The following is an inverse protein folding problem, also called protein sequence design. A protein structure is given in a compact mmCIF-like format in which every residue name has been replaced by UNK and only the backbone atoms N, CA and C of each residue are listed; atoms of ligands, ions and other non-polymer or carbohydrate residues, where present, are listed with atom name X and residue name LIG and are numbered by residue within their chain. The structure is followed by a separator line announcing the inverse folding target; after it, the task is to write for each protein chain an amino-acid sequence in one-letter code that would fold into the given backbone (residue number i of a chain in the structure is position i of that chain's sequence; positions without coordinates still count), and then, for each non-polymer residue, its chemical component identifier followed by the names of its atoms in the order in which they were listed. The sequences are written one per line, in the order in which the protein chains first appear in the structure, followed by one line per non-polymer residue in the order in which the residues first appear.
data_IF_361205065960
#
_entry.id   IF_361205065960
#
_cell.length_a   1.000
_cell.length_b   1.000
_cell.length_c   1.000
_cell.angle_alpha   90.00
_cell.angle_beta   90.00
_cell.angle_gamma   90.00
#
_symmetry.space_group_name_H-M   'P 1'
#
loop_
_entity.id
_entity.type
_entity.pdbx_description
1 polymer ?
#
# COMPACT_ATOMS: atom_id res chain seq x y z
N UNK A 1 -20.12 -11.61 -27.92
CA UNK A 1 -19.32 -10.93 -28.74
C UNK A 1 -18.33 -11.76 -27.55
N UNK A 2 -16.97 -12.52 -27.92
CA UNK A 2 -16.37 -12.93 -27.49
C UNK A 2 -15.35 -12.69 -27.22
N UNK A 3 -15.09 -13.24 -25.66
CA UNK A 3 -14.04 -12.53 -24.57
C UNK A 3 -13.07 -13.68 -24.89
N UNK A 4 -12.01 -13.27 -25.74
CA UNK A 4 -10.96 -13.35 -26.09
C UNK A 4 -10.37 -13.60 -24.77
N UNK A 5 -9.98 -14.72 -24.03
CA UNK A 5 -8.72 -15.31 -23.13
C UNK A 5 -7.77 -14.08 -23.27
N UNK A 6 -7.50 -13.63 -22.15
CA UNK A 6 -6.21 -13.07 -21.76
C UNK A 6 -5.23 -14.38 -21.81
N UNK A 7 -4.18 -14.25 -23.01
CA UNK A 7 -3.18 -15.24 -22.97
C UNK A 7 -2.07 -14.37 -22.60
N UNK A 8 -1.07 -14.73 -20.98
CA UNK A 8 -0.18 -14.61 -20.15
C UNK A 8 1.42 -15.16 -20.48
N UNK A 9 0.42 -16.16 -21.77
CA UNK A 9 1.95 -16.33 -22.57
C UNK A 9 3.18 -15.48 -23.43
N UNK A 10 2.39 -14.50 -24.04
CA UNK A 10 2.60 -13.67 -25.07
C UNK A 10 4.03 -12.72 -24.49
N UNK A 11 4.45 -12.71 -22.99
CA UNK A 11 5.01 -12.11 -22.52
C UNK A 11 6.36 -12.73 -21.84
N UNK A 12 6.12 -13.48 -22.84
CA UNK A 12 7.75 -13.98 -22.68
C UNK A 12 9.44 -13.26 -22.11
N UNK A 13 10.14 -13.58 -21.64
CA UNK A 13 11.36 -13.06 -20.60
C UNK A 13 11.99 -12.30 -21.80
N UNK A 14 12.03 -11.10 -22.11
CA UNK A 14 13.06 -10.05 -22.71
C UNK A 14 13.94 -9.73 -21.59
N UNK A 15 15.08 -9.79 -21.23
CA UNK A 15 15.91 -9.27 -19.84
C UNK A 15 14.96 -7.50 -20.19
N UNK A 16 14.21 -7.27 -19.18
CA UNK A 16 13.90 -5.60 -19.01
C UNK A 16 14.89 -4.41 -19.16
N UNK A 17 14.63 -4.27 -20.31
CA UNK A 17 15.54 -2.87 -20.34
C UNK A 17 14.94 -1.42 -19.37
N UNK A 18 15.48 -1.42 -17.99
CA UNK A 18 14.92 -0.80 -17.20
C UNK A 18 14.96 0.15 -17.15
N UNK A 19 15.19 1.42 -18.54
CA UNK A 19 14.75 2.44 -18.81
C UNK A 19 13.39 3.10 -18.66
N UNK A 20 13.40 3.96 -17.34
CA UNK A 20 12.17 4.73 -17.32
C UNK A 20 11.57 4.49 -15.88
N UNK A 21 12.37 3.33 -14.79
CA UNK A 21 11.84 3.60 -14.00
C UNK A 21 12.90 4.64 -12.56
N UNK A 22 12.00 5.37 -11.68
CA UNK A 22 12.38 5.85 -10.79
C UNK A 22 13.78 4.83 -10.54
N UNK A 23 14.84 5.68 -10.41
CA UNK A 23 16.27 5.21 -9.61
C UNK A 23 16.00 3.98 -8.21
N UNK A 24 15.12 4.35 -7.67
CA UNK A 24 14.49 3.54 -6.23
C UNK A 24 13.30 2.42 -6.79
N UNK A 25 12.77 2.84 -7.61
CA UNK A 25 11.99 1.00 -7.93
C UNK A 25 12.79 0.19 -9.24
N UNK A 26 13.59 0.50 -10.27
CA UNK A 26 14.77 0.21 -10.44
C UNK A 26 15.85 -1.01 -9.41
N UNK A 27 15.70 -0.08 -8.43
CA UNK A 27 16.62 -0.58 -7.31
C UNK A 27 16.28 -1.82 -6.60
N UNK A 28 14.54 -1.20 -6.08
CA UNK A 28 13.70 -2.32 -5.71
C UNK A 28 13.36 -3.69 -6.48
N UNK A 29 13.28 -3.31 -7.45
CA UNK A 29 13.17 -4.22 -8.58
C UNK A 29 14.35 -5.76 -8.97
N UNK A 30 15.61 -4.57 -9.19
CA UNK A 30 16.96 -5.74 -9.28
C UNK A 30 17.30 -5.72 -8.30
N UNK A 31 17.25 -5.49 -7.14
CA UNK A 31 17.55 -5.89 -5.83
C UNK A 31 16.56 -7.32 -5.40
N UNK A 32 15.65 -7.75 -6.10
CA UNK A 32 14.91 -8.48 -5.55
C UNK A 32 13.19 -8.77 -6.61
N UNK A 33 13.77 -9.57 -7.50
CA UNK A 33 12.88 -10.00 -8.76
C UNK A 33 11.76 -10.85 -7.66
N UNK A 34 12.30 -11.73 -7.03
CA UNK A 34 11.38 -13.14 -6.53
C UNK A 34 11.02 -13.04 -4.91
N UNK A 35 11.46 -11.89 -4.38
CA UNK A 35 11.32 -11.90 -3.22
C UNK A 35 9.78 -11.10 -2.67
N UNK A 36 9.54 -9.94 -3.33
CA UNK A 36 8.11 -9.30 -4.01
C UNK A 36 6.82 -10.62 -3.75
N UNK A 37 7.21 -11.90 -4.62
CA UNK A 37 6.64 -13.20 -5.27
C UNK A 37 6.19 -13.83 -4.31
N UNK A 38 7.54 -13.88 -2.97
CA UNK A 38 7.96 -14.85 -1.92
C UNK A 38 6.81 -14.03 -0.68
N UNK A 39 7.09 -12.84 -0.57
CA UNK A 39 5.98 -12.10 0.15
C UNK A 39 4.63 -12.49 -0.26
N UNK A 40 4.53 -12.24 -1.46
CA UNK A 40 2.70 -12.71 -2.40
C UNK A 40 2.72 -13.80 -1.66
N UNK A 41 3.53 -14.79 -1.61
CA UNK A 41 2.97 -16.25 -1.25
C UNK A 41 2.93 -16.78 0.34
N UNK A 42 3.36 -16.21 1.26
CA UNK A 42 3.19 -16.83 2.31
C UNK A 42 2.07 -16.59 3.05
N UNK A 43 0.38 -16.05 2.49
CA UNK A 43 -0.51 -16.34 2.81
C UNK A 43 -2.01 -16.42 1.85
N UNK A 44 -1.57 -17.46 1.27
CA UNK A 44 -2.54 -17.48 0.40
C UNK A 44 -3.41 -19.03 1.05
N UNK A 45 -4.36 -18.74 2.13
CA UNK A 45 -5.35 -20.53 2.15
C UNK A 45 -5.72 -19.99 0.71
N UNK A 46 -6.37 -21.38 0.53
CA UNK A 46 -7.14 -21.38 -0.97
C UNK A 46 -8.37 -20.75 -1.19
N UNK A 47 -9.35 -20.39 -0.28
CA UNK A 47 -10.20 -19.68 -0.34
C UNK A 47 -9.72 -17.40 -0.23
N UNK A 48 -8.73 -17.53 -0.07
CA UNK A 48 -8.79 -15.97 0.13
C UNK A 48 -8.50 -14.99 1.17
N UNK A 49 -9.30 -15.57 2.46
CA UNK A 49 -9.46 -15.35 3.65
C UNK A 49 -7.85 -15.79 4.41
N UNK A 50 -7.76 -14.12 4.67
CA UNK A 50 -6.33 -14.30 5.67
C UNK A 50 -7.21 -13.72 6.97
N UNK A 51 -7.37 -13.96 8.05
CA UNK A 51 -7.49 -13.82 9.15
C UNK A 51 -8.87 -14.57 9.68
N UNK A 52 -9.07 -14.00 11.30
CA UNK A 52 -10.47 -14.20 12.00
C UNK A 52 -11.13 -12.93 11.69
N UNK A 53 -12.99 -12.90 11.96
CA UNK A 53 -13.49 -11.60 12.33
C UNK A 53 -12.82 -10.97 14.14
N UNK A 54 -12.71 -9.08 14.16
CA UNK A 54 -13.09 -8.95 15.36
C UNK A 54 -13.48 -9.67 16.00
N UNK A 55 -12.93 -9.59 17.50
CA UNK A 55 -13.32 -10.42 18.21
C UNK A 55 -14.77 -10.00 18.48
N UNK A 56 -15.16 -8.58 19.40
CA UNK A 56 -16.16 -7.92 19.57
C UNK A 56 -17.55 -8.35 18.90
N UNK A 57 -16.96 -8.57 17.44
CA UNK A 57 -18.23 -8.73 16.39
C UNK A 57 -17.96 -10.05 16.17
N UNK A 58 -17.37 -11.08 16.84
CA UNK A 58 -17.77 -12.56 16.83
C UNK A 58 -18.86 -12.92 17.63
N UNK A 59 -18.43 -11.95 18.99
CA UNK A 59 -19.22 -12.22 20.32
C UNK A 59 -20.67 -12.50 19.89
N UNK A 60 -20.85 -11.24 19.43
CA UNK A 60 -22.61 -10.77 19.04
C UNK A 60 -23.08 -11.88 18.86
N UNK A 61 -22.81 -13.06 17.95
CA UNK A 61 -23.72 -14.56 17.52
C UNK A 61 -22.73 -15.48 18.13
N UNK A 62 -21.49 -15.37 19.00
CA UNK A 62 -21.03 -16.26 19.72
C UNK A 62 -21.62 -17.91 20.27
N UNK A 63 -22.02 -18.62 19.96
CA UNK A 63 -22.38 -20.12 20.20
C UNK A 63 -21.70 -21.20 21.12
N UNK A 64 -22.08 -21.88 21.36
CA UNK A 64 -21.37 -23.41 22.19
C UNK A 64 -21.01 -24.08 21.03
N UNK A 65 -21.52 -24.00 20.58
CA UNK A 65 -21.55 -25.18 18.64
C UNK A 65 -20.33 -24.24 18.33
N UNK A 66 -19.46 -25.13 17.64
CA UNK A 66 -18.20 -24.71 16.27
C UNK A 66 -18.84 -24.88 15.57
N UNK A 67 -19.64 -25.56 14.88
CA UNK A 67 -20.17 -25.37 13.77
C UNK A 67 -20.95 -24.17 13.18
N UNK A 68 -22.20 -24.23 14.18
CA UNK A 68 -22.80 -23.02 14.20
C UNK A 68 -21.97 -21.53 14.52
N UNK A 69 -20.98 -21.51 14.76
CA UNK A 69 -19.83 -20.56 14.49
C UNK A 69 -19.34 -20.43 13.93
N UNK A 70 -18.75 -21.38 12.83
CA UNK A 70 -18.16 -21.37 11.55
C UNK A 70 -19.36 -20.84 10.50
N UNK A 71 -20.56 -21.07 10.42
CA UNK A 71 -21.08 -21.22 9.43
C UNK A 71 -21.86 -19.44 9.46
N UNK A 72 -21.85 -19.07 10.85
CA UNK A 72 -22.39 -17.64 11.09
C UNK A 72 -20.98 -16.73 10.85
N UNK A 73 -19.69 -17.09 11.19
CA UNK A 73 -18.44 -16.42 10.46
C UNK A 73 -18.51 -16.46 9.25
N UNK A 74 -19.15 -17.65 8.12
CA UNK A 74 -18.95 -17.71 6.43
C UNK A 74 -20.59 -16.76 6.47
N UNK A 75 -21.42 -16.51 6.71
CA UNK A 75 -22.57 -15.73 6.43
C UNK A 75 -22.06 -13.99 6.67
N UNK A 76 -21.51 -14.00 8.04
CA UNK A 76 -21.14 -12.26 7.94
C UNK A 76 -19.96 -11.95 6.82
N UNK A 77 -19.15 -12.76 6.62
CA UNK A 77 -18.20 -12.62 5.76
C UNK A 77 -18.46 -11.91 4.25
N UNK A 78 -19.89 -13.19 4.11
CA UNK A 78 -20.72 -13.15 2.89
C UNK A 78 -21.17 -11.82 2.94
N UNK A 79 -22.04 -11.33 3.50
CA UNK A 79 -22.69 -10.13 4.21
C UNK A 79 -21.62 -8.57 3.97
N UNK A 80 -20.24 -8.86 4.34
CA UNK A 80 -19.17 -7.95 4.04
C UNK A 80 -18.85 -8.08 2.91
N UNK A 81 -18.82 -9.26 1.83
CA UNK A 81 -18.55 -9.23 0.49
C UNK A 81 -19.77 -8.63 0.02
N UNK A 82 -20.59 -8.86 0.06
CA UNK A 82 -21.53 -8.15 -0.86
C UNK A 82 -21.62 -6.74 -0.79
N UNK A 83 -21.43 -6.53 0.31
CA UNK A 83 -22.05 -4.49 0.53
C UNK A 83 -20.68 -4.23 -0.06
N UNK A 84 -18.88 -4.55 -0.18
CA UNK A 84 -17.94 -4.63 -0.78
C UNK A 84 -18.31 -4.79 -2.40
N UNK A 85 -19.08 -5.04 -3.13
CA UNK A 85 -19.28 -5.21 -4.15
C UNK A 85 -20.10 -3.63 -4.53
N UNK A 86 -20.91 -3.53 -3.90
CA UNK A 86 -21.77 -2.07 -3.83
C UNK A 86 -20.60 -0.94 -3.91
N UNK A 87 -19.96 -1.23 -2.89
CA UNK A 87 -19.10 0.15 -2.82
C UNK A 87 -18.01 0.12 -3.70
N UNK A 88 -17.51 -1.17 -4.37
CA UNK A 88 -16.34 -0.92 -5.29
C UNK A 88 -16.91 -0.48 -6.64
N UNK A 89 -18.53 -0.29 -6.45
CA UNK A 89 -19.22 0.45 -7.81
C UNK A 89 -18.60 1.77 -8.06
N UNK A 90 -17.98 2.25 -6.76
CA UNK A 90 -17.60 3.69 -6.83
C UNK A 90 -16.45 3.57 -8.28
N UNK A 91 -15.39 2.71 -8.18
CA UNK A 91 -14.40 2.49 -9.32
C UNK A 91 -15.25 2.59 -10.82
N UNK A 92 -16.02 2.02 -10.87
CA UNK A 92 -16.94 2.27 -12.12
C UNK A 92 -17.73 3.46 -12.74
N UNK A 93 -17.99 3.65 -11.63
CA UNK A 93 -18.66 5.36 -11.64
C UNK A 93 -17.26 6.11 -11.90
N UNK A 94 -16.12 6.39 -10.96
CA UNK A 94 -15.25 6.74 -11.78
C UNK A 94 -14.44 6.68 -13.26
N UNK A 95 -14.80 5.85 -13.51
CA UNK A 95 -14.60 5.28 -15.13
C UNK A 95 -15.07 6.07 -15.86
N UNK A 96 -17.06 5.65 -15.54
CA UNK A 96 -18.10 6.78 -16.55
C UNK A 96 -17.07 8.51 -16.06
N UNK A 97 -17.61 9.06 -15.33
CA UNK A 97 -17.13 9.87 -14.66
C UNK A 97 -15.92 10.80 -15.78
N UNK A 98 -14.75 9.67 -15.73
CA UNK A 98 -13.51 9.90 -16.99
C UNK A 98 -13.98 10.09 -18.26
N UNK A 99 -14.51 8.93 -18.31
CA UNK A 99 -15.22 8.87 -19.91
C UNK A 99 -15.86 10.34 -20.40
N UNK A 100 -16.34 10.81 -19.75
CA UNK A 100 -17.44 11.96 -20.19
C UNK A 100 -16.49 13.13 -19.47
N UNK A 101 -15.75 13.34 -19.42
CA UNK A 101 -14.91 14.47 -18.32
C UNK A 101 -14.00 15.03 -20.27
N UNK A 102 -14.00 16.37 -20.11
CA UNK A 102 -13.65 17.13 -21.58
C UNK A 102 -11.55 17.13 -20.64
N UNK A 103 -11.18 16.40 -22.02
CA UNK A 103 -9.67 16.39 -21.99
C UNK A 103 -9.25 17.84 -21.29
N UNK A 104 -9.48 19.11 -22.26
CA UNK A 104 -9.00 20.16 -22.13
C UNK A 104 -8.64 20.67 -20.98
N UNK A 105 -10.01 20.85 -20.04
CA UNK A 105 -9.75 21.17 -18.56
C UNK A 105 -8.65 20.82 -17.83
N UNK A 106 -8.94 19.05 -17.52
CA UNK A 106 -8.04 18.17 -16.76
C UNK A 106 -5.97 18.30 -17.76
N UNK A 107 -6.47 18.21 -19.04
CA UNK A 107 -4.98 18.26 -19.35
C UNK A 107 -3.81 19.81 -19.28
N UNK A 108 -4.98 20.09 -19.20
CA UNK A 108 -4.25 21.81 -19.17
C UNK A 108 -3.65 22.16 -17.30
N UNK A 109 -3.97 21.56 -16.87
CA UNK A 109 -4.13 21.77 -15.14
C UNK A 109 -3.02 21.09 -14.68
N UNK A 110 -2.58 20.26 -15.85
CA UNK A 110 -1.76 19.05 -15.26
C UNK A 110 -0.42 19.32 -16.21
N UNK A 111 -0.73 20.00 -17.08
CA UNK A 111 0.77 20.28 -17.91
C UNK A 111 2.06 20.13 -17.04
N UNK A 112 1.85 21.62 -16.03
CA UNK A 112 3.42 21.34 -15.66
C UNK A 112 3.67 19.59 -14.64
N UNK A 113 2.67 19.00 -14.32
CA UNK A 113 3.09 17.77 -14.13
C UNK A 113 3.30 16.64 -15.23
N UNK A 114 2.93 16.60 -16.32
CA UNK A 114 3.04 16.08 -17.30
C UNK A 114 4.20 16.02 -18.09
N UNK A 115 5.09 16.99 -18.09
CA UNK A 115 6.69 17.31 -18.22
C UNK A 115 7.31 16.62 -17.39
N UNK A 116 6.98 16.55 -15.90
CA UNK A 116 7.89 15.76 -14.97
C UNK A 116 7.92 14.37 -15.71
N UNK A 117 6.78 13.59 -16.50
CA UNK A 117 7.14 12.35 -16.99
C UNK A 117 8.24 12.48 -17.78
N UNK A 118 8.90 13.60 -18.52
CA UNK A 118 10.22 12.85 -19.15
C UNK A 118 11.33 13.62 -17.92
N UNK A 119 11.32 14.57 -17.44
CA UNK A 119 11.97 15.15 -16.28
C UNK A 119 12.56 14.20 -15.29
N UNK A 120 11.33 13.59 -15.00
CA UNK A 120 11.45 12.61 -13.58
C UNK A 120 10.41 11.92 -13.83
N UNK A 121 10.81 10.52 -14.92
CA UNK A 121 10.02 9.28 -14.83
C UNK A 121 9.69 8.89 -13.60
N UNK A 122 10.53 8.69 -12.60
CA UNK A 122 9.80 8.26 -11.40
C UNK A 122 8.89 9.08 -10.79
N UNK A 123 8.20 10.07 -11.24
CA UNK A 123 6.88 10.71 -11.02
C UNK A 123 5.78 10.13 -11.46
N UNK A 124 5.59 9.54 -12.58
CA UNK A 124 4.43 9.36 -13.25
C UNK A 124 3.74 7.99 -12.47
N UNK A 125 3.67 7.48 -11.14
CA UNK A 125 2.57 7.02 -10.35
C UNK A 125 2.31 7.84 -9.44
N UNK A 126 2.70 8.74 -9.18
CA UNK A 126 2.15 9.76 -8.71
C UNK A 126 1.54 11.26 -9.10
N UNK A 127 2.00 11.05 -10.30
CA UNK A 127 1.44 12.51 -11.37
C UNK A 127 0.16 11.53 -11.82
N UNK A 128 -0.04 10.27 -12.50
CA UNK A 128 -1.20 9.53 -12.77
C UNK A 128 -2.12 9.24 -11.30
N UNK A 129 -1.31 9.11 -10.83
CA UNK A 129 -2.33 9.16 -9.41
C UNK A 129 -3.79 10.55 -8.94
N UNK A 130 -2.58 11.41 -8.78
CA UNK A 130 -3.11 12.52 -8.55
C UNK A 130 -4.48 13.42 -9.86
N UNK A 131 -3.36 13.07 -11.33
CA UNK A 131 -5.01 12.87 -12.39
C UNK A 131 -6.22 12.22 -12.03
N UNK A 132 -5.45 11.20 -12.09
CA UNK A 132 -6.93 9.98 -11.37
C UNK A 132 -7.94 10.42 -10.34
N UNK A 133 -7.42 11.17 -9.61
CA UNK A 133 -8.11 11.62 -8.36
C UNK A 133 -9.08 12.85 -8.52
N UNK A 134 -9.28 13.37 -9.73
CA UNK A 134 -10.04 13.90 -10.38
C UNK A 134 -11.38 13.09 -11.03
N UNK A 135 -11.04 11.94 -11.05
CA UNK A 135 -12.52 11.00 -11.94
C UNK A 135 -13.40 11.20 -10.29
N UNK A 136 -12.84 11.39 -9.03
CA UNK A 136 -13.64 11.24 -8.25
C UNK A 136 -15.29 11.84 -8.16
N UNK A 137 -16.29 11.24 -7.68
CA UNK A 137 -17.43 11.52 -7.34
C UNK A 137 -16.99 12.53 -6.58
N UNK A 138 -18.65 13.32 -6.33
CA UNK A 138 -19.03 13.72 -5.16
C UNK A 138 -19.86 13.27 -4.20
N UNK A 139 -19.94 13.86 -2.91
CA UNK A 139 -20.16 13.05 -1.88
C UNK A 139 -21.51 12.62 -1.55
N UNK A 140 -22.45 13.12 -2.92
CA UNK A 140 -24.01 12.70 -2.59
C UNK A 140 -24.15 11.67 -3.45
N UNK A 141 -23.24 11.30 -4.52
CA UNK A 141 -22.85 10.18 -5.20
C UNK A 141 -22.30 9.36 -4.50
N UNK A 142 -21.57 9.39 -3.39
CA UNK A 142 -20.76 8.39 -2.33
C UNK A 142 -21.63 8.19 -1.72
N UNK A 143 -22.94 8.79 -1.78
CA UNK A 143 -23.52 8.56 -0.19
C UNK A 143 -24.60 7.80 -1.10
N UNK A 144 -24.83 7.85 -1.93
CA UNK A 144 -25.70 6.58 -2.78
C UNK A 144 -25.09 5.27 -2.22
N UNK A 145 -23.70 4.83 -2.69
CA UNK A 145 -23.06 4.09 -2.48
C UNK A 145 -23.30 3.45 -1.18
N UNK A 146 -23.09 4.29 -0.04
CA UNK A 146 -23.05 3.80 1.36
C UNK A 146 -23.88 3.55 2.45
N UNK A 147 -25.16 4.12 1.81
CA UNK A 147 -26.36 3.89 2.20
C UNK A 147 -27.05 2.53 1.42
N UNK A 148 -26.99 2.31 0.50
CA UNK A 148 -27.09 1.07 -0.05
C UNK A 148 -26.18 -0.45 0.16
N UNK A 149 -25.13 -0.08 0.55
CA UNK A 149 -24.21 -1.03 1.31
C UNK A 149 -24.68 -1.27 2.44
N UNK A 150 -25.40 0.43 3.28
CA UNK A 150 -25.34 -0.21 4.72
C UNK A 150 -26.52 -0.81 5.05
N UNK A 151 -27.93 -0.43 4.20
CA UNK A 151 -29.26 -1.38 4.27
C UNK A 151 -28.78 -2.85 3.81
N UNK A 152 -27.94 -3.37 2.68
CA UNK A 152 -27.69 -4.36 2.57
C UNK A 152 -27.28 -5.31 4.10
N UNK A 153 -26.07 -4.50 4.36
CA UNK A 153 -25.52 -5.36 5.47
C UNK A 153 -26.09 -5.54 6.70
N UNK A 154 -27.40 -4.67 7.11
CA UNK A 154 -28.12 -4.34 7.97
C UNK A 154 -29.13 -5.52 8.15
N UNK A 155 -29.90 -5.84 7.03
CA UNK A 155 -30.76 -6.59 6.83
C UNK A 155 -30.30 -8.21 6.75
N UNK A 156 -29.02 -8.48 6.45
CA UNK A 156 -28.11 -9.30 6.22
C UNK A 156 -27.43 -10.01 7.41
N UNK A 157 -27.58 -8.87 8.83
CA UNK A 157 -26.88 -8.71 9.60
C UNK A 157 -28.28 -9.13 10.55
N UNK A 158 -29.36 -8.55 10.60
CA UNK A 158 -30.70 -8.69 11.31
C UNK A 158 -30.56 -10.54 10.89
N UNK A 159 -31.00 -11.32 9.54
CA UNK A 159 -31.32 -12.65 9.07
C UNK A 159 -30.13 -13.47 9.91
N UNK A 160 -28.51 -12.70 10.26
CA UNK A 160 -27.49 -14.19 10.53
C UNK A 160 -28.05 -14.07 12.66
N UNK A 161 -29.04 -13.21 12.68
CA UNK A 161 -29.09 -12.68 14.14
C UNK A 161 -28.03 -11.90 15.04
N UNK A 162 -27.11 -11.05 14.12
CA UNK A 162 -26.08 -10.63 14.49
C UNK A 162 -26.79 -9.00 15.10
N UNK A 163 -27.62 -8.43 14.67
CA UNK A 163 -28.55 -7.26 15.04
C UNK A 163 -29.97 -7.63 15.62
N UNK A 164 -30.32 -6.85 16.00
CA UNK A 164 -32.24 -7.03 16.78
C UNK A 164 -32.92 -6.29 15.18
N UNK A 165 -34.29 -6.39 15.39
CA UNK A 165 -34.81 -5.27 14.20
C UNK A 165 -34.62 -4.14 14.46
N UNK A 166 -34.91 -4.17 15.49
CA UNK A 166 -34.37 -2.23 15.82
C UNK A 166 -33.84 -1.82 15.70
N UNK A 167 -32.22 -2.61 15.69
CA UNK A 167 -30.94 -2.15 15.61
C UNK A 167 -30.46 -1.52 14.08
N UNK A 168 -29.64 -1.10 13.72
CA UNK A 168 -29.30 -0.46 12.48
C UNK A 168 -27.90 -0.46 11.90
N UNK A 169 -27.40 -0.27 10.87
CA UNK A 169 -26.08 -0.10 10.15
C UNK A 169 -26.01 1.07 9.58
N UNK A 170 -25.44 1.90 9.92
CA UNK A 170 -24.69 3.18 9.35
C UNK A 170 -23.43 3.09 8.64
N UNK A 171 -22.72 3.27 7.28
CA UNK A 171 -21.90 3.47 6.90
C UNK A 171 -21.88 4.52 6.15
N UNK A 172 -20.29 5.38 6.59
CA UNK A 172 -20.04 6.75 6.03
C UNK A 172 -18.73 6.36 5.18
N UNK A 173 -18.78 7.06 4.30
CA UNK A 173 -17.16 7.58 3.32
C UNK A 173 -16.35 8.22 4.06
N UNK A 174 -15.15 8.20 4.65
CA UNK A 174 -14.15 8.32 5.13
C UNK A 174 -13.04 9.08 4.02
N UNK A 175 -12.42 8.63 3.05
CA UNK A 175 -11.58 8.66 2.36
C UNK A 175 -11.09 8.01 1.35
N UNK A 176 -10.40 8.79 0.23
CA UNK A 176 -9.70 7.74 -1.14
C UNK A 176 -8.49 7.53 -0.95
N UNK A 177 -8.07 6.16 -0.74
CA UNK A 177 -6.81 6.11 -0.85
C UNK A 177 -6.28 5.69 -2.21
N UNK A 178 -4.90 5.31 -2.54
CA UNK A 178 -4.55 5.28 -3.65
C UNK A 178 -5.03 3.93 -4.34
N UNK A 179 -4.45 2.78 -3.35
CA UNK A 179 -5.56 1.24 -3.51
C UNK A 179 -6.73 1.01 -3.10
N UNK A 180 -7.18 1.25 -2.03
CA UNK A 180 -8.93 1.19 -1.25
C UNK A 180 -9.25 2.58 -1.14
N UNK A 181 -10.68 2.33 -0.40
CA UNK A 181 -12.08 3.36 -0.57
C UNK A 181 -11.96 2.76 1.14
N UNK A 182 -12.35 3.79 2.16
CA UNK A 182 -12.55 3.49 3.01
C UNK A 182 -13.93 3.93 4.01
N UNK A 183 -14.72 2.99 4.73
CA UNK A 183 -15.99 3.41 4.80
C UNK A 183 -16.11 2.95 6.35
N UNK A 184 -16.30 4.35 7.48
CA UNK A 184 -16.99 3.98 8.75
C UNK A 184 -18.17 3.05 8.62
N UNK A 185 -18.36 1.84 9.50
CA UNK A 185 -19.18 1.29 9.72
C UNK A 185 -19.62 1.31 11.07
N UNK A 186 -21.00 1.59 11.67
CA UNK A 186 -21.41 1.98 13.10
C UNK A 186 -22.28 0.75 12.82
N UNK A 187 -22.43 0.04 13.81
CA UNK A 187 -23.58 -0.94 14.22
C UNK A 187 -24.06 -0.09 15.56
N UNK A 188 -25.66 0.65 15.39
CA UNK A 188 -25.82 1.45 15.99
C UNK A 188 -27.36 0.36 16.60
N UNK A 189 -27.77 0.23 18.48
CA UNK A 189 -28.97 0.59 19.01
C UNK A 189 -30.19 0.98 18.31
N UNK A 190 -31.35 0.61 19.06
CA UNK A 190 -32.33 1.35 18.96
C UNK A 190 -32.21 2.91 19.53
N UNK A 191 -31.48 3.10 20.21
CA UNK A 191 -31.01 4.77 20.92
C UNK A 191 -29.69 5.41 20.32
N UNK A 192 -29.78 4.91 19.14
CA UNK A 192 -28.41 5.31 18.07
C UNK A 192 -26.98 4.93 19.35
N UNK A 193 -26.51 4.19 19.76
CA UNK A 193 -25.82 4.19 20.48
C UNK A 193 -24.87 3.01 19.88
N UNK A 194 -23.42 3.67 19.74
CA UNK A 194 -22.69 2.05 19.20
C UNK A 194 -22.61 0.75 20.15
N UNK A 195 -22.87 -0.53 19.26
CA UNK A 195 -23.45 -1.98 20.12
C UNK A 195 -21.84 -2.17 20.72
N UNK A 196 -21.38 -2.22 19.35
CA UNK A 196 -19.31 -2.13 19.54
C UNK A 196 -18.79 -1.40 18.52
N UNK A 197 -17.44 -0.95 19.32
CA UNK A 197 -16.46 0.37 18.91
C UNK A 197 -16.63 0.48 17.25
N UNK A 198 -16.92 1.22 16.23
CA UNK A 198 -16.83 1.12 14.92
C UNK A 198 -15.70 0.58 14.22
N UNK A 199 -16.05 0.07 13.39
CA UNK A 199 -15.29 -0.61 12.47
C UNK A 199 -14.74 0.16 11.08
N UNK A 200 -13.58 -0.29 10.49
CA UNK A 200 -13.73 0.41 9.04
C UNK A 200 -13.44 -0.50 7.78
N UNK A 201 -14.50 -0.72 6.93
CA UNK A 201 -14.43 -1.17 6.06
C UNK A 201 -13.04 -0.72 4.93
N UNK A 202 -12.40 -1.80 4.43
CA UNK A 202 -11.12 -1.44 4.04
C UNK A 202 -11.72 -2.25 2.45
N UNK A 203 -12.29 -0.93 1.33
CA UNK A 203 -12.57 -1.81 -0.14
C UNK A 203 -11.61 -1.14 -1.03
N UNK A 204 -10.48 -2.58 -1.72
CA UNK A 204 -9.11 -2.20 -1.96
C UNK A 204 -9.64 -1.90 -3.65
N UNK A 205 -9.18 -1.33 -4.36
CA UNK A 205 -9.56 -1.35 -5.69
C UNK A 205 -9.25 -2.68 -6.68
N UNK A 206 -9.80 -3.48 -7.56
CA UNK A 206 -9.15 -4.26 -8.74
C UNK A 206 -8.11 -4.01 -9.55
N UNK A 207 -7.52 -4.62 -9.75
CA UNK A 207 -5.95 -4.13 -10.44
C UNK A 207 -7.12 -3.66 -11.75
N UNK A 208 -7.73 -4.24 -12.52
CA UNK A 208 -8.75 -4.03 -13.62
C UNK A 208 -9.39 -3.27 -13.61
N UNK A 209 -10.61 -2.29 -12.34
CA UNK A 209 -10.49 -0.99 -12.62
C UNK A 209 -9.81 0.21 -12.21
N UNK A 210 -8.74 0.01 -11.82
CA UNK A 210 -7.55 0.15 -11.69
C UNK A 210 -7.14 0.72 -12.77
N UNK A 211 -6.78 -0.48 -13.61
CA UNK A 211 -6.18 0.07 -15.01
C UNK A 211 -6.67 0.39 -16.01
N UNK A 212 -8.25 0.18 -16.10
CA UNK A 212 -9.22 0.88 -16.90
C UNK A 212 -9.17 2.47 -16.83
N UNK A 213 -9.46 2.96 -15.37
CA UNK A 213 -9.21 4.12 -14.84
C UNK A 213 -7.56 4.64 -15.52
N UNK A 214 -6.63 3.83 -15.53
CA UNK A 214 -5.91 4.63 -16.33
C UNK A 214 -5.57 4.83 -17.60
N UNK A 215 -6.26 3.86 -18.16
CA UNK A 215 -6.90 3.78 -19.79
C UNK A 215 -8.12 5.17 -20.26
N UNK A 216 -8.66 5.07 -19.41
CA UNK A 216 -9.60 6.50 -19.66
C UNK A 216 -8.41 7.42 -20.12
N UNK A 217 -7.86 7.70 -18.83
CA UNK A 217 -7.19 8.84 -18.92
C UNK A 217 -5.91 8.87 -19.87
N UNK A 218 -5.41 7.88 -20.04
CA UNK A 218 -4.39 8.10 -21.17
C UNK A 218 -5.14 8.48 -22.61
N UNK A 219 -6.45 7.47 -22.93
CA UNK A 219 -7.24 7.88 -23.96
C UNK A 219 -7.38 9.43 -24.07
N UNK A 220 -8.10 10.05 -22.64
CA UNK A 220 -7.82 11.55 -22.57
C UNK A 220 -6.87 12.06 -22.88
N UNK A 221 -5.66 12.01 -22.84
CA UNK A 221 -4.29 12.74 -22.84
C UNK A 221 -3.96 12.29 -24.74
N UNK A 222 -4.67 11.15 -25.19
CA UNK A 222 -4.34 11.20 -27.11
C UNK A 222 -5.16 11.76 -27.44
N UNK A 223 -6.09 11.99 -26.84
CA UNK A 223 -7.63 13.07 -27.66
C UNK A 223 -7.08 14.60 -27.89
N UNK A 224 -6.54 15.23 -26.41
CA UNK A 224 -6.12 15.93 -26.12
C UNK A 224 -4.79 16.23 -26.81
N UNK A 225 -4.09 15.72 -27.36
CA UNK A 225 -2.77 16.21 -27.81
C UNK A 225 -3.27 16.24 -29.21
N UNK A 226 -3.64 15.05 -29.91
CA UNK A 226 -3.93 14.73 -30.79
C UNK A 226 -5.08 15.44 -31.99
N UNK A 227 -5.89 16.42 -30.87
CA UNK A 227 -6.67 17.71 -31.50
C UNK A 227 -6.49 18.40 -31.13
N UNK A 228 -5.43 19.72 -30.63
CA UNK A 228 -5.05 20.70 -30.03
C UNK A 228 -4.05 20.98 -31.59
N UNK A 229 -3.89 21.66 -32.19
CA UNK A 229 -3.20 22.73 -33.05
C UNK A 229 -1.71 23.46 -32.21
N UNK A 230 -0.81 22.98 -33.08
CA UNK A 230 0.61 23.76 -32.74
C UNK A 230 0.72 25.06 -31.75
N UNK A 231 -0.26 25.84 -32.74
CA UNK A 231 -0.13 27.45 -32.11
C UNK A 231 -0.72 27.62 -30.91
N UNK A 232 -2.32 26.93 -30.73
CA UNK A 232 -3.07 27.07 -29.66
C UNK A 232 -2.15 25.80 -28.62
N UNK A 233 -1.83 25.08 -28.78
CA UNK A 233 -0.74 23.99 -27.98
C UNK A 233 0.55 25.18 -27.34
N UNK A 234 1.20 25.75 -27.87
CA UNK A 234 2.45 26.68 -27.57
C UNK A 234 1.44 27.98 -26.73
N UNK A 235 0.62 28.59 -27.17
CA UNK A 235 -0.53 29.54 -26.22
C UNK A 235 -0.33 29.31 -25.00
N UNK A 236 -1.56 28.14 -24.55
CA UNK A 236 -1.54 27.15 -23.36
C UNK A 236 -0.30 27.17 -23.18
N UNK A 237 0.79 26.25 -23.37
CA UNK A 237 1.80 26.12 -22.88
C UNK A 237 2.62 26.98 -21.90
N UNK A 238 3.19 28.05 -22.59
CA UNK A 238 3.91 29.43 -22.23
C UNK A 238 2.47 29.89 -20.98
N UNK A 239 1.13 30.53 -21.15
CA UNK A 239 0.05 30.61 -20.50
C UNK A 239 0.83 29.62 -19.33
N UNK A 240 0.35 28.44 -18.84
CA UNK A 240 0.29 27.64 -17.97
C UNK A 240 1.77 27.60 -16.81
N UNK A 241 2.97 27.76 -17.80
CA UNK A 241 4.00 27.70 -17.63
C UNK A 241 4.71 29.22 -16.15
N UNK A 242 3.95 30.33 -16.75
CA UNK A 242 4.06 31.38 -16.65
C UNK A 242 3.06 32.07 -15.24
N UNK A 243 2.56 31.12 -15.04
CA UNK A 243 1.46 31.39 -13.58
C UNK A 243 1.72 30.48 -12.88
N UNK A 244 2.21 29.04 -13.37
CA UNK A 244 2.87 28.01 -12.46
C UNK A 244 3.61 28.52 -11.26
N UNK A 245 3.38 27.82 -9.78
CA UNK A 245 3.62 28.07 -8.85
C UNK A 245 5.66 28.04 -8.78
N UNK A 246 6.33 28.44 -8.31
CA UNK A 246 7.55 28.29 -8.34
C UNK A 246 8.25 27.23 -7.64
N UNK A 247 7.22 26.77 -6.69
CA UNK A 247 7.27 24.94 -6.12
C UNK A 247 7.22 24.14 -7.24
N UNK A 248 6.57 24.41 -7.95
CA UNK A 248 5.87 23.09 -9.00
C UNK A 248 6.75 23.46 -10.44
N UNK A 249 6.92 24.76 -10.53
CA UNK A 249 7.57 25.01 -11.67
C UNK A 249 9.17 25.63 -11.28
N UNK A 250 10.70 25.65 -10.47
CA UNK A 250 11.43 26.39 -10.45
C UNK A 250 11.81 27.77 -11.64
N UNK A 251 11.52 28.57 -11.24
CA UNK A 251 12.09 29.68 -12.61
C UNK A 251 13.31 29.37 -13.50
N UNK A 252 14.48 28.85 -12.69
CA UNK A 252 15.85 28.39 -14.07
C UNK A 252 15.08 26.80 -14.38
N UNK A 253 14.46 26.45 -14.05
CA UNK A 253 13.86 25.13 -14.92
C UNK A 253 12.62 25.80 -15.71
N UNK A 254 12.37 26.68 -16.15
CA UNK A 254 11.22 26.60 -16.73
C UNK A 254 11.31 26.40 -18.15
N UNK A 255 12.25 26.75 -18.66
CA UNK A 255 12.45 26.27 -20.50
C UNK A 255 12.64 24.69 -20.59
N UNK A 256 13.31 23.97 -19.53
CA UNK A 256 13.07 22.64 -19.52
C UNK A 256 11.70 22.22 -19.11
N UNK A 257 10.94 22.54 -18.52
CA UNK A 257 9.67 21.94 -18.54
C UNK A 257 9.12 22.40 -19.80
N UNK A 258 8.87 23.58 -20.72
CA UNK A 258 8.58 23.88 -21.88
C UNK A 258 9.33 23.04 -23.19
N UNK A 259 10.58 22.84 -22.94
CA UNK A 259 11.09 21.65 -23.88
C UNK A 259 10.76 20.33 -23.72
N UNK A 260 10.68 19.68 -22.18
CA UNK A 260 9.97 18.49 -22.39
C UNK A 260 8.40 18.04 -22.61
N UNK A 261 7.26 19.72 -22.57
CA UNK A 261 5.86 19.43 -22.89
C UNK A 261 5.80 19.42 -24.76
N UNK A 262 7.02 19.70 -25.44
CA UNK A 262 6.77 20.31 -27.11
C UNK A 262 7.35 18.94 -26.94
N UNK A 263 8.40 18.47 -26.43
CA UNK A 263 8.69 16.44 -26.75
C UNK A 263 7.73 16.10 -27.07
N UNK A 264 6.98 16.13 -25.90
CA UNK A 264 5.46 14.69 -25.46
C UNK A 264 4.55 15.24 -26.40
N UNK A 265 4.59 16.56 -26.85
CA UNK A 265 3.45 17.36 -27.61
C UNK A 265 4.12 16.28 -29.13
N UNK A 266 5.33 16.62 -29.53
CA UNK A 266 5.61 16.39 -30.46
C UNK A 266 5.47 14.28 -30.92
N UNK A 267 6.23 13.85 -29.71
CA UNK A 267 5.72 12.21 -29.78
C UNK A 267 4.14 11.97 -29.66
N UNK A 268 3.64 12.51 -29.19
CA UNK A 268 2.09 12.52 -29.20
C UNK A 268 1.08 12.32 -30.94
N UNK A 269 1.67 13.23 -31.60
CA UNK A 269 1.64 13.53 -32.62
C UNK A 269 1.98 12.34 -33.85
N UNK A 270 3.27 11.09 -33.29
CA UNK A 270 3.90 10.25 -34.19
C UNK A 270 3.17 8.81 -33.54
N UNK A 271 2.35 8.26 -34.51
CA UNK A 271 2.20 6.82 -34.12
C UNK A 271 2.82 5.75 -33.33
N UNK A 272 4.37 5.41 -33.54
CA UNK A 272 4.71 4.54 -32.84
C UNK A 272 5.54 5.35 -31.67
N UNK A 273 5.56 6.90 -31.72
CA UNK A 273 5.90 7.33 -30.07
C UNK A 273 4.71 7.56 -29.39
N UNK A 274 3.71 7.45 -29.95
CA UNK A 274 2.27 7.81 -28.76
C UNK A 274 2.14 6.32 -28.31
N UNK A 275 2.51 5.32 -29.04
CA UNK A 275 2.30 4.31 -28.37
C UNK A 275 3.34 3.84 -27.56
N UNK A 276 4.82 3.50 -27.42
CA UNK A 276 6.16 3.84 -26.91
C UNK A 276 5.86 5.13 -25.25
N UNK A 277 5.31 5.97 -25.22
CA UNK A 277 4.34 7.07 -24.31
C UNK A 277 3.66 6.25 -23.63
N UNK A 278 2.24 6.02 -23.99
CA UNK A 278 1.52 5.20 -23.29
C UNK A 278 1.82 3.92 -23.01
N UNK A 279 2.70 3.20 -23.04
CA UNK A 279 2.83 1.93 -22.78
C UNK A 279 4.26 1.94 -21.58
N UNK A 280 5.08 3.56 -21.66
CA UNK A 280 5.74 3.46 -20.27
C UNK A 280 4.94 3.88 -19.36
N UNK A 281 3.94 5.06 -19.56
CA UNK A 281 3.30 5.12 -18.58
C UNK A 281 2.13 3.46 -17.99
N UNK A 282 1.42 3.18 -18.76
CA UNK A 282 0.60 1.58 -18.86
C UNK A 282 1.91 0.93 -17.62
N UNK A 283 2.71 0.25 -18.19
CA UNK A 283 3.94 -0.66 -17.56
C UNK A 283 4.22 -0.07 -16.25
N UNK A 284 5.27 1.36 -15.98
CA UNK A 284 4.89 1.81 -15.40
C UNK A 284 3.88 1.69 -14.10
N UNK A 285 2.43 2.13 -14.35
CA UNK A 285 1.47 1.82 -13.58
C UNK A 285 1.03 0.46 -13.38
N UNK A 286 1.04 -0.48 -13.88
CA UNK A 286 1.04 -1.77 -14.06
C UNK A 286 1.39 -2.55 -12.89
N UNK A 287 2.83 -2.20 -12.67
CA UNK A 287 3.86 -2.49 -11.94
C UNK A 287 3.98 -2.01 -10.00
N UNK A 288 3.03 -0.58 -10.42
CA UNK A 288 2.67 -0.26 -8.82
C UNK A 288 0.96 -1.13 -8.60
N UNK A 289 0.50 -1.29 -9.82
CA UNK A 289 -0.70 -1.82 -8.81
C UNK A 289 -0.40 -3.58 -8.55
N UNK A 290 0.10 -4.41 -9.52
CA UNK A 290 0.63 -5.20 -8.91
C UNK A 290 1.41 -6.05 -7.59
N UNK A 291 2.16 -4.61 -7.14
CA UNK A 291 3.35 -4.55 -6.14
C UNK A 291 2.87 -3.86 -4.76
N UNK A 292 1.00 -3.26 -5.18
CA UNK A 292 0.03 -2.65 -3.93
C UNK A 292 -1.17 -3.01 -3.98
N UNK A 293 -1.93 -2.81 -2.86
CA UNK A 293 -3.09 -3.42 -2.70
C UNK A 293 -3.41 -4.82 -2.08
N UNK A 294 -4.72 -5.23 -2.07
CA UNK A 294 -5.24 -6.08 -0.75
C UNK A 294 -3.97 -7.17 -0.74
N UNK A 295 -3.65 -8.39 -1.78
CA UNK A 295 -1.97 -9.78 -1.72
C UNK A 295 -1.45 -8.55 -0.60
N UNK A 296 0.11 -7.82 -1.13
CA UNK A 296 0.72 -7.08 -1.17
C UNK A 296 0.53 -6.82 0.49
N UNK A 297 -0.20 -6.26 0.78
CA UNK A 297 -0.61 -5.56 2.31
C UNK A 297 -1.12 -6.46 3.12
N UNK A 298 -1.64 -7.30 2.76
CA UNK A 298 -2.15 -8.56 3.67
C UNK A 298 -1.60 -9.41 4.12
N UNK A 299 -0.37 -9.38 3.14
CA UNK A 299 0.38 -10.41 3.35
C UNK A 299 1.81 -9.63 4.53
N UNK A 300 2.43 -8.18 4.65
CA UNK A 300 2.77 -7.44 5.06
C UNK A 300 2.33 -7.42 6.31
N UNK A 301 0.53 -7.12 6.45
CA UNK A 301 0.26 -6.94 7.95
C UNK A 301 0.18 -8.35 8.31
N UNK A 302 -0.04 -9.78 7.82
CA UNK A 302 0.21 -10.72 8.86
C UNK A 302 1.76 -11.35 9.15
N UNK A 303 2.81 -10.96 8.76
CA UNK A 303 3.87 -10.95 8.62
C UNK A 303 4.84 -10.06 10.46
N UNK A 304 3.95 -8.86 10.24
CA UNK A 304 4.16 -7.80 10.86
C UNK A 304 3.26 -8.26 12.36
N UNK A 305 2.46 -8.82 12.03
CA UNK A 305 1.37 -9.40 13.62
C UNK A 305 1.92 -10.39 13.86
N UNK A 306 3.01 -11.51 13.20
CA UNK A 306 3.29 -12.72 13.40
C UNK A 306 4.97 -12.61 14.05
N UNK A 307 5.49 -11.05 13.52
CA UNK A 307 6.62 -11.42 14.35
C UNK A 307 7.06 -10.11 15.56
N UNK A 308 5.35 -9.31 15.76
CA UNK A 308 5.51 -8.81 16.79
C UNK A 308 4.52 -8.66 17.67
N UNK A 309 4.08 -10.09 17.77
CA UNK A 309 2.97 -10.59 18.43
C UNK A 309 1.52 -9.95 18.06
N UNK A 310 0.47 -11.32 17.85
CA UNK A 310 -0.95 -10.94 18.73
C UNK A 310 -1.00 -10.53 19.88
N UNK A 311 -2.03 -9.86 20.17
CA UNK A 311 -3.34 -9.11 18.98
C UNK A 311 -2.42 -7.96 19.04
N UNK A 312 -2.96 -7.13 17.91
CA UNK A 312 -2.48 -5.83 17.82
C UNK A 312 -2.92 -4.93 17.96
N UNK A 313 -3.94 -4.65 19.62
CA UNK A 313 -4.89 -3.79 20.09
C UNK A 313 -4.05 -2.83 20.72
N UNK A 314 -3.38 -3.58 21.69
CA UNK A 314 -2.38 -2.53 22.37
C UNK A 314 -0.99 -1.80 21.66
N UNK A 315 -0.77 -1.45 20.57
CA UNK A 315 0.30 -1.89 20.00
C UNK A 315 0.12 -0.34 18.66
N UNK A 316 1.07 0.78 18.84
CA UNK A 316 0.97 1.41 17.81
C UNK A 316 0.73 1.67 16.14
N UNK A 317 -0.07 -0.09 15.62
CA UNK A 317 -0.63 -0.14 14.57
C UNK A 317 -2.18 -0.22 14.93
N UNK A 318 -2.82 -0.32 13.59
CA UNK A 318 -4.35 -0.85 13.83
C UNK A 318 -4.40 -2.32 13.35
N UNK A 319 -5.16 -2.99 14.06
CA UNK A 319 -5.51 -4.09 14.28
C UNK A 319 -6.26 -4.35 12.80
N UNK A 320 -6.03 -4.69 11.51
CA UNK A 320 -6.17 -5.27 10.47
C UNK A 320 -6.83 -6.67 9.74
N UNK A 321 -7.89 -6.80 9.08
CA UNK A 321 -8.59 -8.12 9.27
C UNK A 321 -8.87 -8.66 7.57
N UNK A 322 -8.18 -9.37 6.64
CA UNK A 322 -8.21 -9.16 5.70
C UNK A 322 -9.04 -10.74 5.42
N UNK A 323 -10.73 -9.94 5.38
CA UNK A 323 -11.85 -10.74 5.07
C UNK A 323 -11.76 -11.87 3.89
N UNK A 324 -11.19 -11.30 2.36
CA UNK A 324 -11.09 -11.89 1.62
C UNK A 324 -10.50 -11.04 0.28
N UNK A 325 -9.10 -11.33 0.33
CA UNK A 325 -8.29 -11.23 -0.86
C UNK A 325 -9.06 -11.27 -2.43
N UNK A 326 -9.75 -12.34 -2.52
CA UNK A 326 -10.41 -12.24 -3.78
C UNK A 326 -10.85 -11.21 -4.01
N UNK A 327 -12.19 -11.37 -3.00
CA UNK A 327 -12.88 -9.87 -3.24
C UNK A 327 -12.93 -8.93 -2.66
N UNK A 328 -10.94 -8.31 -2.26
CA UNK A 328 -10.73 -7.21 -2.08
C UNK A 328 -11.43 -6.71 -0.98
N UNK A 329 -11.70 -6.99 -0.18
CA UNK A 329 -12.05 -6.37 1.42
C UNK A 329 -11.48 -6.87 2.69
N UNK A 330 -11.59 -5.70 2.91
CA UNK A 330 -10.90 -5.61 4.84
C UNK A 330 -11.65 -4.93 5.90
N UNK A 331 -11.37 -5.60 6.90
CA UNK A 331 -12.12 -4.81 8.05
C UNK A 331 -10.83 -4.50 9.17
N UNK A 332 -10.70 -3.23 9.39
CA UNK A 332 -9.96 -2.64 10.47
C UNK A 332 -10.87 -1.91 11.60
N UNK A 333 -10.32 -1.80 12.98
CA UNK A 333 -10.90 -0.97 13.67
C UNK A 333 -10.72 0.76 13.54
N UNK A 334 -11.84 1.33 13.70
CA UNK A 334 -11.96 2.96 13.84
C UNK A 334 -10.37 3.14 14.72
N UNK A 335 -9.69 4.16 13.83
CA UNK A 335 -8.53 5.07 15.17
C UNK A 335 -9.21 6.36 16.00
N UNK A 336 -9.59 5.64 16.95
CA UNK A 336 -10.11 6.83 17.43
C UNK A 336 -9.50 7.16 19.32
N UNK A 337 -10.04 8.08 20.08
CA UNK A 337 -9.93 7.79 21.51
C UNK A 337 -10.64 6.63 22.24
N UNK A 338 -11.38 6.54 21.97
CA UNK A 338 -12.32 5.10 22.60
C UNK A 338 -11.34 3.51 22.57
N UNK A 339 -10.63 3.40 21.85
CA UNK A 339 -9.69 2.29 21.43
C UNK A 339 -8.43 1.98 23.01
N UNK A 340 -7.95 1.20 23.05
CA UNK A 340 -7.36 1.66 24.49
C UNK A 340 -5.56 2.08 23.95
N UNK A 341 -5.31 3.17 24.67
CA UNK A 341 -3.64 3.60 24.91
C UNK A 341 -2.99 2.56 24.66
N UNK A 342 -2.04 3.36 23.67
CA UNK A 342 -1.25 2.29 23.03
C UNK A 342 0.33 2.18 24.23
N UNK A 343 0.31 0.46 24.37
CA UNK A 343 1.16 0.10 25.42
C UNK A 343 2.56 -0.32 24.70
N UNK A 344 3.11 0.15 23.56
CA UNK A 344 3.68 -0.90 22.81
C UNK A 344 3.66 -0.53 21.31
N UNK A 345 5.09 -0.16 21.08
CA UNK A 345 5.67 0.20 19.78
C UNK A 345 6.54 -0.46 18.93
N UNK A 346 5.86 -0.89 17.74
CA UNK A 346 6.40 -2.00 16.95
C UNK A 346 7.82 -1.26 15.68
N UNK A 347 8.93 -1.61 16.11
CA UNK A 347 9.72 -1.06 15.77
C UNK A 347 10.05 -2.12 14.24
N UNK A 348 9.85 -1.66 13.40
CA UNK A 348 9.46 -2.25 12.13
C UNK A 348 11.24 -2.60 12.09
N UNK A 349 12.15 -1.70 12.15
CA UNK A 349 13.91 -1.97 12.03
C UNK A 349 14.37 -3.41 12.67
N UNK A 350 13.36 -3.79 13.21
CA UNK A 350 14.05 -4.92 13.55
C UNK A 350 13.54 -6.28 12.85
N UNK A 351 12.80 -5.97 12.53
CA UNK A 351 12.03 -6.98 11.06
C UNK A 351 12.99 -6.95 10.09
N UNK A 352 13.77 -5.71 10.02
CA UNK A 352 14.35 -5.27 8.38
C UNK A 352 13.35 -4.53 7.47
N UNK A 353 12.36 -3.83 8.20
CA UNK A 353 11.71 -3.32 7.41
C UNK A 353 11.53 -1.91 7.94
N UNK A 354 10.69 -0.58 7.46
CA UNK A 354 10.93 0.49 7.39
C UNK A 354 9.50 0.72 6.74
N UNK A 355 8.83 2.64 7.73
CA UNK A 355 7.84 2.59 6.97
C UNK A 355 7.99 4.10 5.89
N UNK A 356 8.33 3.96 4.98
CA UNK A 356 8.59 5.27 4.56
C UNK A 356 7.98 6.19 4.10
N UNK A 357 6.05 6.00 4.09
CA UNK A 357 4.81 7.14 4.60
C UNK A 357 5.00 7.83 5.55
N UNK A 358 5.75 7.22 6.66
CA UNK A 358 5.32 7.79 8.06
C UNK A 358 6.17 9.27 8.48
N UNK A 359 7.03 8.50 7.57
CA UNK A 359 8.26 9.98 7.47
C UNK A 359 8.10 10.76 6.52
N UNK A 360 6.58 10.84 5.74
CA UNK A 360 6.39 11.90 4.43
C UNK A 360 5.13 12.28 4.77
N UNK A 361 4.03 11.59 5.69
CA UNK A 361 2.81 11.69 5.17
C UNK A 361 2.34 11.50 6.75
N UNK A 362 2.43 12.51 7.53
CA UNK A 362 1.81 12.12 9.22
C UNK A 362 0.55 12.12 9.63
N UNK A 363 -0.42 11.90 8.33
CA UNK A 363 -1.79 11.87 8.47
C UNK A 363 -2.29 9.99 8.49
N UNK A 364 -1.06 9.36 7.88
CA UNK A 364 -0.79 7.60 8.36
C UNK A 364 -1.09 7.60 9.76
N UNK A 365 -1.16 8.64 10.51
CA UNK A 365 -1.03 8.77 12.10
C UNK A 365 -2.14 8.79 12.61
N UNK A 366 -3.29 8.24 13.14
CA UNK A 366 -4.07 9.01 14.41
C UNK A 366 -4.44 7.88 15.62
N UNK A 367 -4.75 9.11 16.39
CA UNK A 367 -4.53 8.43 17.80
C UNK A 367 -3.57 8.04 18.25
N UNK A 368 -2.67 8.36 18.21
CA UNK A 368 -1.02 7.37 17.96
C UNK A 368 -0.82 6.03 17.22
N UNK A 369 -1.70 6.11 16.42
CA UNK A 369 -1.92 4.74 15.56
C UNK A 369 -1.51 4.81 14.58
N UNK A 370 -0.54 3.95 13.67
CA UNK A 370 -0.52 3.96 12.06
C UNK A 370 -2.11 3.04 12.21
N UNK A 371 -2.53 4.14 10.92
CA UNK A 371 -3.88 3.64 10.15
C UNK A 371 -3.64 2.70 8.66
N UNK A 372 -2.36 2.95 8.50
CA UNK A 372 -2.18 2.21 6.93
C UNK A 372 -1.17 1.59 6.85
N UNK A 373 -0.83 0.36 6.52
CA UNK A 373 0.29 -0.55 6.11
C UNK A 373 0.75 -0.11 4.92
N UNK A 374 0.74 0.33 4.13
CA UNK A 374 0.96 0.57 3.09
C UNK A 374 2.45 1.80 2.87
N UNK A 375 3.63 1.64 2.27
CA UNK A 375 4.77 2.23 2.71
C UNK A 375 5.71 1.86 3.44
N UNK A 376 5.26 0.60 3.91
CA UNK A 376 6.03 -0.37 4.72
C UNK A 376 7.09 -1.04 3.54
N UNK A 377 8.05 -1.08 4.13
CA UNK A 377 9.53 -1.79 2.68
C UNK A 377 10.63 -2.11 3.35
N UNK A 378 11.00 -2.99 2.76
CA UNK A 378 12.36 -3.51 3.01
C UNK A 378 13.59 -2.44 3.20
N UNK A 379 13.93 -2.42 4.80
CA UNK A 379 15.34 -1.83 4.97
C UNK A 379 16.43 -2.18 4.10
N UNK A 380 17.38 -0.72 3.21
CA UNK A 380 17.71 -1.15 2.00
C UNK A 380 19.04 -1.71 2.73
N UNK A 381 19.54 -2.94 2.63
CA UNK A 381 20.75 -3.75 2.81
C UNK A 381 20.26 -5.05 3.70
N UNK A 382 19.00 -5.42 4.01
CA UNK A 382 18.56 -5.98 5.11
C UNK A 382 18.18 -6.80 4.46
N UNK A 383 18.21 -7.87 3.10
CA UNK A 383 17.35 -8.76 2.56
C UNK A 383 17.18 -9.59 2.47
N UNK A 384 18.74 -9.78 2.75
CA UNK A 384 19.49 -11.24 3.32
C UNK A 384 18.51 -12.02 4.80
N UNK A 385 18.18 -11.19 6.13
CA UNK A 385 18.03 -10.99 6.93
C UNK A 385 15.94 -11.21 6.99
N UNK A 386 15.77 -10.77 6.12
CA UNK A 386 13.95 -10.79 5.71
C UNK A 386 13.84 -12.17 5.15
N UNK A 387 15.17 -12.54 4.49
CA UNK A 387 14.74 -14.39 3.86
C UNK A 387 15.28 -15.05 4.76
N UNK A 388 15.97 -14.92 5.77
CA UNK A 388 17.08 -16.08 6.40
C UNK A 388 15.86 -15.52 8.36
N UNK A 389 15.55 -16.51 8.69
CA UNK A 389 14.33 -16.39 10.16
C UNK A 389 15.37 -16.40 10.94
N UNK A 390 16.76 -17.17 10.74
CA UNK A 390 17.60 -17.35 12.02
C UNK A 390 18.58 -16.28 11.82
N UNK A 391 18.78 -16.01 11.28
CA UNK A 391 19.87 -14.64 11.06
C UNK A 391 18.96 -13.31 11.57
N UNK A 392 17.35 -13.74 11.20
CA UNK A 392 16.53 -12.42 11.72
C UNK A 392 16.52 -12.75 12.65
N UNK A 393 15.85 -13.38 13.83
CA UNK A 393 16.29 -14.22 15.41
C UNK A 393 17.78 -13.50 16.00
N UNK A 394 19.05 -13.56 15.23
CA UNK A 394 20.17 -12.85 15.78
C UNK A 394 20.49 -11.80 16.01
N UNK A 395 19.65 -10.92 14.52
CA UNK A 395 20.24 -9.44 14.61
C UNK A 395 19.00 -8.92 15.40
N UNK A 396 17.68 -9.65 15.97
CA UNK A 396 16.88 -8.96 16.47
C UNK A 396 17.30 -9.28 18.19
N UNK A 397 18.13 -9.84 18.51
CA UNK A 397 18.83 -10.40 19.90
C UNK A 397 20.10 -9.25 20.08
N UNK A 398 20.38 -8.67 19.08
CA UNK A 398 21.17 -7.37 19.15
C UNK A 398 20.72 -6.44 18.99
N UNK A 399 19.55 -6.38 18.63
CA UNK A 399 18.65 -4.53 18.43
C UNK A 399 17.69 -4.28 19.99
N UNK A 400 17.55 -5.78 20.38
CA UNK A 400 16.97 -5.56 21.66
C UNK A 400 18.02 -5.04 23.13
N UNK A 401 18.87 -5.14 22.91
CA UNK A 401 19.89 -4.71 23.88
C UNK A 401 19.53 -3.39 23.97
N UNK A 402 19.32 -3.16 24.88
CA UNK A 402 18.64 -1.66 24.98
C UNK A 402 18.80 -1.52 26.90
N UNK A 403 19.43 -0.58 27.34
CA UNK A 403 19.79 -0.47 28.73
C UNK A 403 19.58 1.07 29.40
N UNK A 404 19.39 1.49 30.26
CA UNK A 404 18.69 2.59 30.83
C UNK A 404 19.98 3.88 30.16
N UNK A 405 21.27 3.85 29.95
CA UNK A 405 22.14 4.60 29.78
C UNK A 405 22.89 4.00 27.95
N UNK A 406 22.77 5.00 27.26
CA UNK A 406 23.28 4.87 25.95
C UNK A 406 24.60 4.48 25.72
N UNK A 407 25.77 4.64 26.28
CA UNK A 407 26.94 3.82 26.20
C UNK A 407 27.22 2.67 26.93
N UNK A 408 26.19 2.51 27.80
CA UNK A 408 25.97 0.86 28.59
C UNK A 408 25.07 0.34 27.06
N UNK A 409 24.38 0.89 26.44
CA UNK A 409 23.65 0.02 25.57
C UNK A 409 24.74 -0.46 24.55
N UNK A 410 25.59 0.34 23.71
CA UNK A 410 26.72 0.20 22.51
C UNK A 410 27.67 -0.89 23.32
N UNK A 411 28.44 -0.57 24.54
CA UNK A 411 29.54 -1.70 24.96
C UNK A 411 28.54 -3.15 25.04
N UNK A 412 26.96 -2.99 25.82
CA UNK A 412 26.48 -4.24 25.88
C UNK A 412 26.43 -5.38 24.47
N UNK A 413 26.29 -4.40 23.28
CA UNK A 413 25.40 -4.57 22.06
C UNK A 413 27.03 -5.19 21.66
N UNK A 414 28.37 -4.52 21.40
CA UNK A 414 29.98 -4.86 21.65
C UNK A 414 29.74 -6.44 22.04
N UNK A 415 29.84 -6.34 23.04
CA UNK A 415 30.04 -7.71 23.95
C UNK A 415 29.09 -8.69 23.52
N UNK A 416 27.88 -8.43 23.30
CA UNK A 416 27.26 -10.05 22.67
C UNK A 416 27.40 -9.85 21.19
N UNK A 417 27.66 -8.93 20.19
CA UNK A 417 28.07 -9.27 18.78
C UNK A 417 29.65 -9.78 18.78
N UNK A 418 30.77 -9.63 19.62
CA UNK A 418 31.96 -10.27 20.13
C UNK A 418 31.66 -11.46 19.88
N UNK A 419 31.37 -11.59 21.33
CA UNK A 419 30.83 -13.41 21.51
C UNK A 419 30.38 -14.35 20.72
N UNK A 420 28.71 -13.81 20.12
CA UNK A 420 28.73 -14.47 18.62
C UNK A 420 29.25 -14.70 17.77
N UNK A 421 30.45 -13.81 17.25
CA UNK A 421 31.20 -13.52 15.98
C UNK A 421 32.49 -14.68 16.24
N UNK A 422 33.03 -14.46 17.48
CA UNK A 422 33.75 -15.73 17.56
C UNK A 422 33.30 -16.48 17.62
N UNK A 423 32.50 -16.96 18.20
CA UNK A 423 31.71 -18.69 18.28
C UNK A 423 31.07 -18.88 16.57
N UNK A 424 30.98 -17.85 15.91
CA UNK A 424 30.30 -18.39 14.65
C UNK A 424 31.25 -18.68 13.62
N UNK A 425 32.58 -17.31 13.68
CA UNK A 425 33.25 -17.85 12.82
C UNK A 425 34.64 -18.97 12.51
N UNK A 426 34.35 -19.38 13.92
CA UNK A 426 35.00 -21.29 14.04
C UNK A 426 33.78 -22.14 13.71
N UNK A 427 32.69 -21.98 13.73
CA UNK A 427 31.60 -22.76 12.96
C UNK A 427 31.11 -23.78 14.29
N UNK A 428 31.69 -23.35 15.62
CA UNK A 428 31.64 -23.55 16.72
C UNK A 428 29.95 -23.78 17.11
N UNK A 429 29.19 -22.83 16.73
CA UNK A 429 27.76 -23.18 17.09
C UNK A 429 26.31 -23.17 15.46
N UNK A 430 25.62 -24.46 15.46
CA UNK A 430 24.78 -24.57 14.78
C UNK A 430 24.25 -22.96 14.24
N UNK A 431 24.18 -23.25 12.64
CA UNK A 431 23.61 -22.14 11.45
C UNK A 431 24.56 -20.86 11.75
N UNK A 432 25.70 -21.24 11.76
CA UNK A 432 27.27 -19.98 11.85
C UNK A 432 26.71 -19.02 11.08
N UNK A 433 26.54 -19.48 9.62
CA UNK A 433 26.64 -18.69 8.41
C UNK A 433 25.45 -17.90 8.41
N UNK A 434 24.39 -17.54 8.91
CA UNK A 434 22.98 -17.15 8.98
C UNK A 434 23.04 -16.26 10.42
N UNK A 435 24.33 -16.97 11.15
CA UNK A 435 24.82 -15.31 12.28
C UNK A 435 25.64 -14.37 11.84
N UNK A 436 26.64 -15.08 11.31
CA UNK A 436 27.59 -14.30 10.57
C UNK A 436 26.87 -13.13 9.78
N UNK A 437 25.82 -13.82 9.32
CA UNK A 437 24.74 -12.80 8.51
C UNK A 437 24.10 -11.66 8.94
N UNK A 438 24.29 -11.76 10.27
CA UNK A 438 22.88 -11.01 11.58
C UNK A 438 24.36 -9.84 11.86
N UNK A 439 25.53 -10.92 12.16
CA UNK A 439 26.34 -10.11 12.61
C UNK A 439 26.91 -8.66 11.88
N UNK A 440 26.87 -9.10 10.42
CA UNK A 440 27.86 -7.87 9.26
C UNK A 440 26.22 -7.09 9.46
N UNK A 441 24.55 -7.56 9.14
CA UNK A 441 23.71 -6.58 9.20
C UNK A 441 23.49 -5.86 10.77
N UNK A 442 23.89 -6.28 11.64
CA UNK A 442 23.72 -5.37 13.23
C UNK A 442 24.78 -4.54 13.36
N UNK A 443 26.02 -4.72 12.35
CA UNK A 443 26.66 -3.63 12.69
C UNK A 443 26.48 -2.32 12.49
N UNK A 444 25.08 -1.84 11.72
CA UNK A 444 24.55 -0.67 11.64
C UNK A 444 24.14 -0.54 12.83
N UNK A 445 23.56 -1.14 13.84
CA UNK A 445 22.64 -0.98 15.11
C UNK A 445 24.21 -0.36 15.81
N UNK A 446 25.61 -0.51 16.08
CA UNK A 446 26.83 -0.50 16.92
C UNK A 446 26.85 1.09 16.53
N UNK A 447 26.96 2.36 17.25
CA UNK A 447 27.83 3.49 16.60
C UNK A 447 28.82 3.42 16.28
N UNK A 448 29.24 3.93 14.78
CA UNK A 448 30.49 3.78 14.44
C UNK A 448 31.67 4.48 15.51
N UNK A 449 31.54 5.20 16.37
CA UNK A 449 32.73 5.12 17.54
C UNK A 449 33.12 3.88 18.19
N UNK A 450 32.18 2.88 18.39
CA UNK A 450 32.23 2.19 19.20
C UNK A 450 33.02 0.81 17.93
N UNK A 451 32.84 0.82 16.89
CA UNK A 451 33.06 -0.02 16.18
C UNK A 451 34.85 -0.88 15.87
N UNK A 452 35.45 -0.20 16.67
CA UNK A 452 36.91 -0.53 16.79
C UNK A 452 36.64 -1.53 17.71
N UNK A 453 35.97 -1.93 18.62
CA UNK A 453 35.25 -2.18 19.58
C UNK A 453 35.15 -4.14 18.91
N UNK A 454 35.04 -3.91 17.99
CA UNK A 454 34.13 -5.21 17.43
C UNK A 454 35.47 -6.02 16.56
N UNK A 455 35.04 -7.61 16.62
CA UNK A 455 36.21 -8.30 16.27
C UNK A 455 36.57 -8.58 15.07
N UNK A 456 37.73 -8.29 14.45
CA UNK A 456 37.72 -7.94 13.19
C UNK A 456 36.85 -9.04 12.56
N UNK A 457 36.02 -8.32 11.54
CA UNK A 457 35.54 -9.04 10.24
C UNK A 457 36.45 -9.28 9.57
N UNK A 458 37.25 -10.48 9.58
CA UNK A 458 38.25 -10.77 8.26
C UNK A 458 36.91 -11.20 7.46
N UNK A 459 37.13 -10.56 6.50
CA UNK A 459 35.63 -10.95 5.54
C UNK A 459 36.03 -12.00 4.52
N UNK A 460 35.58 -13.54 5.58
CA UNK A 460 35.35 -14.66 4.66
C UNK A 460 33.97 -14.49 3.52
N UNK A 461 34.68 -14.06 2.36
CA UNK A 461 33.67 -14.22 1.21
C UNK A 461 33.99 -16.18 0.85
#
# INVERSE_FOLDING_TARGET
MQINSFDNRKYEYSRPSFEGLTKLMSKRISTNPEYLEHLSQVYTREQGSVGNLPKDLFELFRSRSREANAENIKKVKDALNDANMLLAGIEELKIRIGKDMKPNSLINQFLPKIAKINIQPERIPRIITEMRKRFTPDKEALSVFTTKAGALLENRFKEIGLLKPSDKVQLTYIDQGKYKNTFKMCLLDENDKDIIHPKVILSFKSPKSAMEQINVLLGMMKKYFQTIKPKEYLSVVTNVLDHASSKVVPPKEKDLYKKSLLEIYSKMKMKNEEEKFMDLIKRTMYDEIKYNGIGPESNLTQFIKRSAGHPMTASDYIDVFYLNTQNNVGLSEFSDKALPAVRRKINLHKYGLFHDDLIMNKNNKVEDRVIDYGGIKPLRGMEELSQNGIARRYYHKISQIQMKDEVKTQLKRVEYWNNLYNSAVKAEIPNHKDILLALEKSRSLIKPEYWHLLSDIKASF
#
